data_IF_250070601208
#
_entry.id   IF_250070601208
#
_cell.length_a   1.000
_cell.length_b   1.000
_cell.length_c   1.000
_cell.angle_alpha   90.00
_cell.angle_beta   90.00
_cell.angle_gamma   90.00
#
_symmetry.space_group_name_H-M   'P 1'
#
loop_
_entity.id
_entity.type
_entity.pdbx_description
1 polymer ?
#
# COMPACT_ATOMS: atom_id res chain seq x y z
N UNK A 1 19.57 -10.96 -14.89
CA UNK A 1 19.57 -9.34 -15.51
C UNK A 1 19.29 -10.04 -17.07
N UNK A 2 17.89 -9.87 -17.49
CA UNK A 2 16.73 -9.88 -18.78
C UNK A 2 17.36 -8.51 -19.16
N UNK A 3 18.19 -8.49 -20.47
CA UNK A 3 18.45 -7.70 -21.31
C UNK A 3 17.05 -7.58 -22.34
N UNK A 4 16.53 -6.63 -21.94
CA UNK A 4 15.05 -6.44 -22.76
C UNK A 4 15.89 -5.67 -24.38
N UNK A 5 16.68 -5.94 -24.91
CA UNK A 5 17.09 -5.87 -26.30
C UNK A 5 15.93 -5.71 -27.53
N UNK A 6 15.15 -4.27 -27.57
CA UNK A 6 14.14 -4.26 -28.41
C UNK A 6 12.65 -4.03 -27.87
N UNK A 7 12.60 -4.26 -26.59
CA UNK A 7 11.29 -3.52 -26.26
C UNK A 7 10.70 -2.33 -26.26
N UNK A 8 9.84 -1.89 -26.69
CA UNK A 8 9.29 -0.88 -26.70
C UNK A 8 8.46 -0.25 -25.44
N UNK A 9 9.23 -0.69 -24.15
CA UNK A 9 8.66 -0.35 -23.18
C UNK A 9 9.18 1.16 -22.35
N UNK A 10 8.67 1.63 -21.75
CA UNK A 10 9.39 2.78 -21.14
C UNK A 10 8.83 2.91 -19.53
N UNK A 11 9.14 3.23 -18.75
CA UNK A 11 9.14 3.24 -16.90
C UNK A 11 8.98 5.01 -16.82
N UNK A 12 8.01 5.62 -16.14
CA UNK A 12 8.16 7.05 -15.68
C UNK A 12 7.48 6.85 -14.14
N UNK A 13 8.56 7.50 -13.18
CA UNK A 13 7.97 8.20 -12.07
C UNK A 13 7.43 9.64 -11.97
N UNK A 14 6.04 10.01 -11.33
CA UNK A 14 5.76 11.11 -10.82
C UNK A 14 6.38 11.44 -9.79
N UNK A 15 6.01 12.38 -8.57
CA UNK A 15 6.61 12.92 -7.82
C UNK A 15 6.43 12.31 -6.38
N UNK A 16 5.43 10.97 -6.05
CA UNK A 16 5.04 10.88 -5.13
C UNK A 16 5.98 9.87 -4.36
N UNK A 17 6.92 9.18 -5.40
CA UNK A 17 7.91 7.83 -4.26
C UNK A 17 9.16 7.83 -5.57
N UNK A 18 9.75 8.78 -5.81
CA UNK A 18 10.81 8.25 -7.08
C UNK A 18 11.81 7.59 -6.59
N UNK A 19 12.09 7.30 -5.62
CA UNK A 19 12.95 6.15 -4.71
C UNK A 19 12.34 4.79 -5.14
N UNK A 20 11.44 4.47 -4.58
CA UNK A 20 11.15 3.33 -5.19
C UNK A 20 10.80 2.97 -6.90
N UNK A 21 10.17 4.07 -7.33
CA UNK A 21 10.64 4.04 -9.10
C UNK A 21 11.74 4.02 -9.14
N UNK A 22 12.82 4.33 -9.00
CA UNK A 22 14.62 4.14 -9.56
C UNK A 22 14.88 2.66 -8.74
N UNK A 23 14.36 2.16 -7.52
CA UNK A 23 14.30 0.84 -7.17
C UNK A 23 13.70 0.04 -8.23
N UNK A 24 12.74 0.01 -8.79
CA UNK A 24 11.70 -1.01 -9.55
C UNK A 24 12.92 -0.64 -11.04
N UNK A 25 13.05 0.30 -11.65
CA UNK A 25 13.81 0.44 -12.62
C UNK A 25 14.90 -0.30 -12.56
N UNK A 26 15.97 -0.36 -11.98
CA UNK A 26 17.53 -0.96 -11.71
C UNK A 26 16.86 -2.60 -11.92
N UNK A 27 16.18 -2.82 -10.48
CA UNK A 27 15.51 -4.35 -10.58
C UNK A 27 15.12 -4.59 -12.06
N UNK A 28 14.18 -4.37 -13.08
CA UNK A 28 14.09 -4.16 -14.26
C UNK A 28 15.10 -4.30 -14.99
N UNK A 29 16.16 -3.61 -15.22
CA UNK A 29 16.64 -3.07 -15.93
C UNK A 29 16.71 -1.88 -17.19
N UNK A 30 15.81 -1.51 -17.06
CA UNK A 30 15.09 -0.26 -17.61
C UNK A 30 15.23 1.18 -16.91
N UNK A 31 15.96 1.79 -17.14
CA UNK A 31 15.83 3.16 -17.21
C UNK A 31 14.83 3.68 -16.87
N UNK A 32 14.41 4.79 -16.07
CA UNK A 32 13.41 5.71 -16.43
C UNK A 32 13.43 6.83 -16.95
N UNK A 33 12.44 6.93 -17.51
CA UNK A 33 12.01 7.67 -18.47
C UNK A 33 11.97 9.26 -18.17
N UNK A 34 12.30 10.54 -18.79
CA UNK A 34 12.82 12.11 -18.46
C UNK A 34 11.10 12.35 -18.26
N UNK A 35 10.51 12.22 -17.05
CA UNK A 35 9.31 13.33 -17.88
C UNK A 35 9.71 14.75 -16.55
N UNK A 36 8.94 15.88 -16.86
CA UNK A 36 8.84 17.59 -15.58
C UNK A 36 7.70 17.46 -15.35
N UNK A 37 7.52 17.29 -14.13
CA UNK A 37 6.57 18.03 -13.09
C UNK A 37 6.47 19.27 -12.61
N UNK A 38 5.47 20.76 -13.35
CA UNK A 38 6.18 21.78 -12.36
C UNK A 38 4.45 21.81 -12.56
N UNK A 39 4.74 23.30 -11.67
CA UNK A 39 3.33 24.10 -11.43
C UNK A 39 3.68 25.36 -12.21
N UNK A 40 2.09 25.50 -12.60
CA UNK A 40 2.47 27.10 -12.79
C UNK A 40 1.73 28.26 -11.44
N UNK A 41 2.04 29.36 -11.88
CA UNK A 41 1.44 30.35 -10.69
C UNK A 41 0.65 29.90 -9.90
N UNK A 42 -0.25 29.84 -10.47
CA UNK A 42 -1.76 29.51 -9.85
C UNK A 42 -2.11 28.12 -9.14
N UNK A 43 -0.91 27.65 -9.27
CA UNK A 43 -1.15 26.08 -8.61
C UNK A 43 -1.40 24.51 -9.38
N UNK A 44 -1.47 25.24 -10.98
CA UNK A 44 -1.98 24.56 -12.08
C UNK A 44 -0.68 23.26 -12.44
N UNK A 45 -1.17 22.15 -12.22
CA UNK A 45 0.24 20.88 -13.21
C UNK A 45 0.41 21.00 -14.36
N UNK A 46 1.70 20.94 -14.94
CA UNK A 46 1.91 21.24 -15.92
C UNK A 46 3.28 19.70 -16.59
N UNK A 47 2.57 18.81 -17.32
CA UNK A 47 3.85 17.78 -17.31
C UNK A 47 4.28 17.64 -19.10
N UNK A 48 5.62 17.98 -18.66
CA UNK A 48 6.17 17.63 -19.74
C UNK A 48 7.24 16.31 -20.15
N UNK A 49 7.26 15.66 -21.21
CA UNK A 49 7.71 13.94 -22.39
C UNK A 49 8.53 14.36 -23.63
N UNK A 50 10.07 14.63 -22.68
CA UNK A 50 10.92 15.42 -23.60
C UNK A 50 11.19 14.27 -25.02
N UNK A 51 10.77 13.10 -24.88
CA UNK A 51 11.20 11.74 -25.42
C UNK A 51 9.74 11.29 -25.97
N UNK A 52 9.96 10.24 -27.10
CA UNK A 52 8.90 10.12 -28.08
C UNK A 52 8.27 8.81 -26.83
N UNK A 53 6.88 8.61 -27.00
CA UNK A 53 6.43 7.52 -26.18
C UNK A 53 5.09 6.52 -27.43
N UNK A 54 5.50 6.72 -28.60
CA UNK A 54 4.75 6.70 -29.42
C UNK A 54 5.00 4.78 -29.66
N UNK A 55 3.85 4.17 -30.07
CA UNK A 55 4.04 2.79 -29.76
C UNK A 55 4.55 2.21 -28.81
N UNK A 56 4.82 2.76 -27.60
CA UNK A 56 5.56 1.92 -26.55
C UNK A 56 4.58 1.38 -25.20
N UNK A 57 4.90 0.19 -24.90
CA UNK A 57 4.23 0.14 -23.55
C UNK A 57 4.61 0.98 -22.26
N UNK A 58 4.25 1.38 -22.02
CA UNK A 58 4.50 2.57 -20.95
C UNK A 58 3.67 2.40 -19.17
N UNK A 59 4.83 2.17 -18.32
CA UNK A 59 4.83 2.46 -16.90
C UNK A 59 4.38 3.58 -15.96
N UNK A 60 3.50 3.75 -15.31
CA UNK A 60 3.80 5.09 -15.18
C UNK A 60 3.41 4.53 -13.26
N UNK A 61 4.48 4.95 -12.52
CA UNK A 61 5.01 4.68 -10.89
C UNK A 61 4.21 6.30 -9.83
N UNK A 62 3.07 5.89 -9.37
CA UNK A 62 2.65 6.94 -8.80
C UNK A 62 1.50 6.77 -7.85
N UNK A 63 2.31 6.84 -6.33
CA UNK A 63 1.33 6.23 -4.83
C UNK A 63 0.14 7.88 -5.42
N UNK A 64 -1.26 7.62 -4.79
CA UNK A 64 -2.03 8.50 -4.55
C UNK A 64 -2.09 9.12 -3.13
N UNK A 65 -1.21 9.07 -2.33
CA UNK A 65 -0.68 9.47 -0.86
C UNK A 65 -0.77 10.77 -0.63
N UNK A 66 -0.83 11.05 0.63
CA UNK A 66 -1.34 12.84 0.53
C UNK A 66 0.30 13.20 -0.07
N UNK A 67 0.17 14.64 -0.43
CA UNK A 67 -0.98 15.50 -1.04
C UNK A 67 -1.95 14.25 -2.29
N UNK A 68 -3.14 13.90 -1.62
CA UNK A 68 -3.46 13.27 -2.58
C UNK A 68 -4.47 13.76 -3.52
N UNK A 69 -4.87 15.01 -3.41
CA UNK A 69 -5.34 15.24 -4.82
C UNK A 69 -4.07 15.83 -6.05
N UNK A 70 -3.24 16.37 -5.73
CA UNK A 70 -2.43 16.41 -6.43
C UNK A 70 -1.64 15.34 -6.92
N UNK A 71 -1.37 14.13 -6.37
CA UNK A 71 -0.73 12.75 -6.82
C UNK A 71 -1.71 12.45 -8.05
N UNK A 72 -3.17 12.34 -7.57
CA UNK A 72 -3.89 12.00 -8.82
C UNK A 72 -4.31 13.15 -9.59
N UNK A 73 -4.03 14.32 -9.79
CA UNK A 73 -4.38 15.11 -10.94
C UNK A 73 -2.98 15.17 -11.93
N UNK A 74 -1.58 14.82 -11.04
CA UNK A 74 -0.20 14.36 -12.06
C UNK A 74 -0.59 13.31 -12.58
N UNK A 75 -1.25 12.08 -12.01
CA UNK A 75 -1.52 10.87 -12.26
C UNK A 75 -2.55 11.10 -13.85
N UNK A 76 -3.72 11.79 -13.67
CA UNK A 76 -4.37 11.86 -14.70
C UNK A 76 -3.89 12.59 -16.01
N UNK A 77 -3.18 14.11 -15.78
CA UNK A 77 -2.32 14.93 -16.72
C UNK A 77 -1.68 14.19 -17.22
N UNK A 78 -0.77 13.09 -16.59
CA UNK A 78 0.07 12.31 -17.51
C UNK A 78 0.24 11.34 -18.06
N UNK A 79 -1.00 10.41 -17.93
CA UNK A 79 -2.34 9.53 -18.42
C UNK A 79 -2.08 10.15 -19.88
N UNK A 80 -3.54 11.12 -19.95
CA UNK A 80 -4.16 12.32 -20.84
C UNK A 80 -2.59 12.63 -22.42
N UNK A 81 -1.37 13.20 -21.78
CA UNK A 81 -0.38 13.21 -21.94
C UNK A 81 0.07 11.47 -22.92
N UNK A 82 0.31 11.01 -22.34
CA UNK A 82 1.04 9.39 -23.13
C UNK A 82 -0.58 9.24 -24.24
N UNK A 83 -1.28 9.17 -24.09
CA UNK A 83 -2.32 8.68 -24.79
C UNK A 83 -2.15 9.79 -26.09
N UNK A 84 -2.71 10.83 -25.62
CA UNK A 84 -2.30 12.14 -26.73
C UNK A 84 -1.08 11.89 -27.50
N UNK A 85 0.26 11.48 -27.03
CA UNK A 85 1.84 11.15 -27.62
C UNK A 85 1.34 9.43 -28.00
N UNK A 86 0.49 9.02 -27.93
CA UNK A 86 -0.08 7.82 -29.24
C UNK A 86 1.11 6.45 -28.57
N UNK A 87 1.23 6.60 -26.77
CA UNK A 87 1.59 5.16 -26.31
C UNK A 87 0.58 4.11 -26.70
N UNK A 88 1.20 3.08 -26.57
CA UNK A 88 -0.05 1.94 -27.28
C UNK A 88 -0.32 1.23 -26.06
N UNK A 89 0.30 1.42 -24.84
CA UNK A 89 -0.38 0.90 -23.69
C UNK A 89 -0.04 1.64 -22.36
N UNK A 90 -1.05 2.34 -21.63
CA UNK A 90 -0.69 3.14 -20.37
C UNK A 90 -0.87 2.52 -19.33
N UNK A 91 0.25 1.61 -18.54
CA UNK A 91 -0.07 0.81 -17.35
C UNK A 91 0.22 1.41 -15.90
N UNK A 92 -0.55 1.68 -15.36
CA UNK A 92 -0.38 2.63 -13.77
C UNK A 92 -0.16 1.79 -12.59
N UNK A 93 0.78 2.10 -11.93
CA UNK A 93 1.81 1.78 -11.46
C UNK A 93 1.24 2.38 -9.88
N UNK A 94 0.02 1.71 -9.10
CA UNK A 94 -0.12 2.77 -7.59
C UNK A 94 -0.02 2.37 -6.68
N UNK A 95 1.10 1.98 -6.07
CA UNK A 95 1.29 1.62 -4.56
C UNK A 95 0.72 1.51 -3.62
N UNK A 96 0.33 2.88 -3.54
CA UNK A 96 -0.92 3.34 -2.58
C UNK A 96 -2.29 3.90 -3.16
N UNK A 97 -3.47 3.20 -3.22
CA UNK A 97 -4.87 3.51 -3.56
C UNK A 97 -5.28 4.41 -2.89
N UNK A 98 -5.13 5.50 -3.02
CA UNK A 98 -6.17 7.07 -2.41
C UNK A 98 -7.31 6.95 -2.74
N UNK A 99 -8.36 7.65 -1.69
CA UNK A 99 -10.03 7.24 -1.54
C UNK A 99 -10.16 5.58 -1.64
N UNK A 100 -9.48 4.41 -1.15
CA UNK A 100 -9.58 3.31 -1.27
C UNK A 100 -10.81 3.06 0.19
N UNK A 101 -10.96 3.89 1.53
CA UNK A 101 -11.65 3.88 2.26
C UNK A 101 -12.82 4.14 2.08
N UNK A 102 -12.85 4.60 0.76
CA UNK A 102 -14.66 5.23 0.18
C UNK A 102 -15.17 4.10 -0.49
N UNK A 103 -14.88 2.96 -0.08
CA UNK A 103 -15.20 1.27 -1.30
C UNK A 103 -16.45 1.22 -1.36
N UNK A 104 -17.46 2.32 0.03
CA UNK A 104 -18.92 1.78 -0.21
C UNK A 104 -19.92 3.17 0.55
N UNK A 105 -21.02 3.14 0.34
CA UNK A 105 -21.72 4.01 1.32
C UNK A 105 -22.10 3.68 2.73
N UNK A 106 -21.41 4.00 3.37
CA UNK A 106 -21.33 3.84 4.80
C UNK A 106 -22.17 4.55 5.53
N UNK A 107 -23.01 5.71 5.06
CA UNK A 107 -24.55 6.58 5.59
C UNK A 107 -25.14 6.57 4.22
N UNK A 108 -26.27 6.95 4.15
CA UNK A 108 -27.10 7.78 3.35
C UNK A 108 -26.62 8.98 2.68
N UNK A 109 -26.53 9.18 1.57
CA UNK A 109 -25.78 10.24 0.44
C UNK A 109 -24.28 10.31 0.31
N UNK A 110 -23.84 9.31 0.80
CA UNK A 110 -22.21 9.47 0.74
C UNK A 110 -21.52 9.02 -0.66
N UNK A 111 -20.99 9.39 -0.93
CA UNK A 111 -20.14 8.54 -2.70
C UNK A 111 -19.57 7.57 -2.37
N UNK A 112 -18.97 7.21 -3.47
CA UNK A 112 -18.11 6.01 -3.46
C UNK A 112 -17.28 6.28 -3.94
N UNK A 113 -15.99 7.15 -3.48
CA UNK A 113 -14.97 8.01 -4.11
C UNK A 113 -13.73 7.04 -4.63
N UNK A 114 -13.31 5.43 -4.22
CA UNK A 114 -13.22 4.89 -4.92
C UNK A 114 -13.16 4.42 -6.27
N UNK A 115 -14.76 4.38 -6.37
CA UNK A 115 -15.21 3.96 -7.77
C UNK A 115 -14.91 5.21 -8.62
N UNK A 116 -14.90 7.12 -8.16
CA UNK A 116 -15.52 7.88 -8.71
C UNK A 116 -13.35 7.76 -9.63
N UNK A 117 -12.48 7.71 -8.55
CA UNK A 117 -11.60 7.70 -8.74
C UNK A 117 -11.14 6.82 -10.15
N UNK A 118 -11.22 5.62 -9.81
CA UNK A 118 -11.34 4.13 -10.87
C UNK A 118 -11.91 4.94 -12.31
N UNK A 119 -13.14 5.19 -12.13
CA UNK A 119 -13.36 5.85 -13.46
C UNK A 119 -12.69 7.38 -14.27
N UNK A 120 -12.26 7.86 -13.32
CA UNK A 120 -11.32 8.87 -13.86
C UNK A 120 -9.76 8.59 -14.79
N UNK A 121 -9.09 7.47 -13.90
CA UNK A 121 -8.39 6.58 -14.70
C UNK A 121 -8.62 5.98 -15.48
N UNK A 122 -9.60 5.49 -16.14
CA UNK A 122 -10.05 5.04 -17.17
C UNK A 122 -10.18 6.32 -18.27
N UNK A 123 -10.83 7.13 -18.29
CA UNK A 123 -11.37 8.49 -18.88
C UNK A 123 -10.03 8.95 -19.53
N UNK A 124 -9.16 9.12 -18.49
CA UNK A 124 -7.88 9.56 -19.07
C UNK A 124 -7.67 8.69 -20.04
N UNK A 125 -6.96 7.13 -20.08
CA UNK A 125 -6.55 6.30 -20.48
C UNK A 125 -5.50 5.63 -20.24
N UNK A 126 -5.64 5.21 -18.68
CA UNK A 126 -5.12 4.09 -18.31
C UNK A 126 -5.74 2.65 -19.18
N UNK A 127 -5.09 1.74 -19.26
CA UNK A 127 -5.08 0.39 -19.52
C UNK A 127 -5.20 -0.68 -18.86
N UNK A 128 -4.18 -0.60 -17.91
CA UNK A 128 -4.37 -1.46 -16.63
C UNK A 128 -3.83 -0.56 -15.50
N UNK A 129 -4.19 -1.46 -14.19
CA UNK A 129 -3.81 -0.53 -12.91
C UNK A 129 -3.15 -1.62 -12.65
N UNK A 130 -1.93 -1.36 -11.61
CA UNK A 130 -1.37 -2.53 -10.66
C UNK A 130 -1.41 -1.89 -9.51
N UNK A 131 -1.77 -2.47 -8.54
CA UNK A 131 -1.81 -1.84 -6.85
C UNK A 131 -1.23 -2.94 -5.96
N UNK A 132 -1.33 -2.55 -4.67
CA UNK A 132 -1.35 -3.14 -3.97
C UNK A 132 -2.11 -3.19 -2.50
N UNK A 133 -2.40 -4.52 -1.77
CA UNK A 133 -3.81 -4.49 -0.94
C UNK A 133 -4.37 -3.24 -1.00
N UNK A 134 -5.18 -3.29 -1.87
CA UNK A 134 -6.91 -2.28 -1.52
C UNK A 134 -7.64 -2.51 -0.71
N UNK A 135 -7.92 -1.55 -0.07
CA UNK A 135 -8.40 -2.05 1.64
C UNK A 135 -9.34 -2.59 1.37
N UNK A 136 -10.17 -2.55 0.11
CA UNK A 136 -11.34 -3.87 0.05
C UNK A 136 -10.96 -4.26 -0.98
N UNK A 137 -10.96 -5.77 -1.17
CA UNK A 137 -10.96 -6.57 -2.65
C UNK A 137 -11.73 -6.16 -2.98
N UNK A 138 -13.16 -5.65 -3.10
CA UNK A 138 -14.17 -5.33 -4.10
C UNK A 138 -13.75 -4.28 -4.93
N UNK A 139 -13.10 -4.04 -5.19
CA UNK A 139 -11.92 -2.34 -5.43
C UNK A 139 -12.23 -3.14 -6.59
N UNK A 140 -11.41 -4.08 -7.00
CA UNK A 140 -11.10 -4.66 -8.28
C UNK A 140 -12.27 -4.70 -9.22
N UNK A 141 -13.43 -4.97 -8.83
CA UNK A 141 -14.79 -4.96 -9.43
C UNK A 141 -15.23 -3.25 -9.99
N UNK A 142 -14.43 -2.63 -9.35
CA UNK A 142 -14.68 -1.05 -10.07
C UNK A 142 -13.83 -0.48 -11.35
N UNK A 143 -12.88 -1.40 -11.51
CA UNK A 143 -12.51 -1.18 -12.85
C UNK A 143 -13.15 -1.93 -14.28
N UNK A 144 -13.05 -1.21 -15.47
CA UNK A 144 -13.37 -1.95 -16.71
C UNK A 144 -12.21 -2.34 -16.90
N UNK A 145 -10.95 -1.99 -17.07
CA UNK A 145 -9.93 -2.57 -17.40
C UNK A 145 -9.06 -3.33 -16.18
N UNK A 146 -7.91 -4.38 -16.66
CA UNK A 146 -7.39 -5.32 -16.09
C UNK A 146 -6.78 -4.46 -15.13
N UNK A 147 -6.85 -5.06 -13.34
CA UNK A 147 -6.08 -4.66 -12.55
C UNK A 147 -5.28 -6.03 -11.40
N UNK A 148 -4.57 -5.50 -11.39
CA UNK A 148 -3.01 -6.52 -10.75
C UNK A 148 -3.33 -6.14 -9.10
N UNK A 149 -4.21 -6.41 -8.45
CA UNK A 149 -3.82 -6.25 -6.38
C UNK A 149 -2.99 -7.74 -6.54
N UNK A 150 -1.53 -6.62 -5.76
CA UNK A 150 -0.52 -7.30 -5.01
C UNK A 150 -0.82 -7.53 -3.89
N UNK A 151 0.01 -8.17 -3.10
CA UNK A 151 -0.01 -8.42 -1.96
C UNK A 151 1.06 -8.14 -0.56
N UNK A 152 1.24 -7.30 0.24
CA UNK A 152 2.04 -7.21 0.83
C UNK A 152 2.92 -8.16 1.90
N UNK A 153 1.77 -8.60 2.34
CA UNK A 153 1.69 -10.11 3.08
C UNK A 153 3.14 -10.82 3.10
N UNK A 154 3.53 -11.38 1.95
CA UNK A 154 4.74 -11.94 1.62
C UNK A 154 5.80 -11.56 2.61
N UNK A 155 5.90 -10.22 1.48
CA UNK A 155 7.27 -9.25 2.27
C UNK A 155 6.92 -9.15 3.63
N UNK A 156 6.46 -9.07 4.26
CA UNK A 156 6.30 -8.69 5.72
C UNK A 156 6.23 -10.12 6.73
N UNK A 157 5.72 -11.49 6.28
CA UNK A 157 5.26 -12.17 7.23
C UNK A 157 7.03 -12.53 6.71
N UNK A 158 7.93 -13.08 5.78
CA UNK A 158 8.85 -13.35 5.39
C UNK A 158 10.10 -12.53 6.51
N UNK A 159 9.87 -10.79 6.52
CA UNK A 159 10.18 -10.42 7.68
C UNK A 159 10.56 -10.97 8.73
N UNK A 160 9.06 -11.29 9.40
CA UNK A 160 8.91 -11.62 10.68
C UNK A 160 9.23 -12.97 10.88
N UNK A 161 9.23 -14.05 9.83
CA UNK A 161 10.15 -15.41 10.38
C UNK A 161 11.23 -15.31 10.49
N UNK A 162 12.20 -14.35 9.70
CA UNK A 162 13.25 -14.30 10.03
C UNK A 162 14.01 -13.65 11.10
N UNK A 163 13.23 -13.34 12.08
CA UNK A 163 13.33 -12.76 13.74
C UNK A 163 13.42 -14.27 14.38
N UNK A 164 12.68 -14.90 13.95
CA UNK A 164 12.76 -16.17 14.71
C UNK A 164 12.10 -16.13 16.34
N UNK A 165 10.77 -15.17 16.22
CA UNK A 165 10.07 -14.78 17.38
C UNK A 165 9.45 -15.99 17.87
N UNK A 166 9.17 -16.31 18.90
CA UNK A 166 8.41 -17.70 19.64
C UNK A 166 6.93 -17.18 20.32
N UNK A 167 6.41 -18.36 20.23
CA UNK A 167 5.09 -18.06 21.14
C UNK A 167 4.38 -16.54 20.62
N UNK A 168 4.31 -16.75 18.81
CA UNK A 168 3.49 -15.62 18.26
C UNK A 168 2.09 -15.59 18.54
N UNK A 169 1.04 -14.43 18.44
CA UNK A 169 0.18 -14.77 18.28
C UNK A 169 -0.55 -13.70 17.92
N UNK A 170 -1.23 -13.62 16.77
CA UNK A 170 -1.42 -12.75 14.95
C UNK A 170 -2.76 -11.89 16.05
N UNK A 171 -2.90 -10.50 16.18
CA UNK A 171 -4.05 -9.80 16.55
C UNK A 171 -4.61 -8.83 15.56
N UNK A 172 -5.56 -8.63 15.47
CA UNK A 172 -6.53 -7.84 14.39
C UNK A 172 -6.94 -7.29 15.59
N UNK A 173 -6.89 -5.16 14.50
CA UNK A 173 -6.73 -4.11 16.08
C UNK A 173 -8.70 -3.96 15.53
N UNK A 174 -9.25 -5.07 14.89
CA UNK A 174 -10.73 -4.91 14.90
C UNK A 174 -11.28 -5.82 14.26
N UNK A 175 -12.71 -5.93 13.76
CA UNK A 175 -13.40 -6.81 13.42
C UNK A 175 -13.06 -6.78 11.89
N UNK A 176 -12.80 -6.00 10.96
CA UNK A 176 -12.80 -5.97 9.82
C UNK A 176 -11.35 -5.99 9.10
N UNK A 177 -10.81 -6.52 10.10
CA UNK A 177 -9.14 -6.98 9.65
C UNK A 177 -9.11 -8.28 10.20
N UNK A 178 -10.08 -9.37 10.57
CA UNK A 178 -10.12 -10.47 11.21
C UNK A 178 -9.29 -11.39 9.95
N UNK A 179 -9.81 -11.08 8.64
CA UNK A 179 -9.43 -11.99 7.35
C UNK A 179 -7.75 -11.66 7.32
N UNK A 180 -7.03 -10.87 7.21
CA UNK A 180 -6.47 -10.61 7.24
C UNK A 180 -5.09 -10.95 8.00
N UNK A 181 -5.73 -10.91 9.87
CA UNK A 181 -5.07 -11.41 10.64
C UNK A 181 -4.96 -12.99 11.01
N UNK A 182 -5.94 -13.67 9.89
CA UNK A 182 -5.82 -15.33 9.74
C UNK A 182 -4.95 -15.90 8.44
N UNK A 183 -4.81 -14.59 7.93
CA UNK A 183 -4.15 -14.98 6.48
C UNK A 183 -2.84 -15.00 7.07
N UNK A 184 -1.95 -14.01 8.01
CA UNK A 184 -0.91 -13.85 8.38
C UNK A 184 -0.40 -15.23 9.73
N UNK A 185 -1.52 -15.24 10.44
CA UNK A 185 -1.57 -16.48 11.13
C UNK A 185 -1.35 -17.83 10.48
N UNK A 186 -2.15 -18.17 9.47
CA UNK A 186 -1.51 -18.96 8.82
C UNK A 186 -0.55 -19.04 8.21
N UNK A 187 0.01 -18.43 7.42
CA UNK A 187 1.87 -18.06 7.31
C UNK A 187 2.92 -18.60 8.52
N UNK A 188 2.09 -17.66 10.16
CA UNK A 188 3.42 -18.06 10.74
C UNK A 188 2.73 -19.19 11.55
N UNK A 189 2.05 -19.73 11.53
CA UNK A 189 1.15 -21.35 12.02
C UNK A 189 0.77 -20.39 13.08
N UNK A 190 0.04 -19.37 13.82
CA UNK A 190 -0.04 -19.28 14.75
C UNK A 190 -1.13 -18.82 15.08
N UNK A 191 -1.48 -18.86 16.52
CA UNK A 191 -3.04 -18.61 17.17
C UNK A 191 -3.69 -17.00 16.62
N UNK A 192 -4.88 -17.06 16.50
CA UNK A 192 -5.68 -15.03 16.08
C UNK A 192 -6.19 -14.60 17.59
N UNK A 193 -5.67 -13.38 17.88
CA UNK A 193 -6.20 -12.71 18.95
C UNK A 193 -7.60 -11.77 18.51
N UNK A 194 -8.17 -11.07 18.58
CA UNK A 194 -9.09 -10.13 17.97
C UNK A 194 -9.73 -8.91 18.97
N UNK A 195 -9.04 -7.56 18.61
CA UNK A 195 -9.66 -6.58 19.74
C UNK A 195 -10.69 -6.51 19.31
N UNK A 196 -11.75 -6.39 20.14
CA UNK A 196 -13.20 -5.94 20.34
C UNK A 196 -13.49 -4.51 20.70
N UNK A 197 -14.00 -3.63 19.99
CA UNK A 197 -13.92 -2.09 20.56
C UNK A 197 -15.54 -2.28 21.42
N UNK A 198 -15.86 -2.05 22.16
CA UNK A 198 -17.21 -1.98 23.27
C UNK A 198 -16.90 -0.35 23.64
N UNK A 199 -18.52 0.34 23.39
CA UNK A 199 -18.64 1.31 23.62
C UNK A 199 -20.02 0.88 24.09
N UNK A 200 -20.53 1.01 25.63
CA UNK A 200 -21.53 0.29 26.12
C UNK A 200 -22.66 1.25 26.15
N UNK A 201 -22.37 2.59 26.38
CA UNK A 201 -23.03 3.93 26.45
C UNK A 201 -22.53 4.63 25.21
N UNK A 202 -23.14 6.02 24.76
CA UNK A 202 -22.78 7.35 24.32
C UNK A 202 -22.30 7.64 25.48
N UNK A 203 -20.87 8.44 25.21
CA UNK A 203 -19.91 9.20 25.88
C UNK A 203 -19.48 8.21 27.38
N UNK A 204 -19.25 7.19 27.18
CA UNK A 204 -18.67 6.27 28.03
C UNK A 204 -17.01 5.44 27.26
N UNK A 205 -16.40 5.89 28.03
CA UNK A 205 -15.28 5.61 27.55
C UNK A 205 -14.79 4.00 27.23
N UNK A 206 -14.56 4.12 25.96
CA UNK A 206 -14.41 2.90 24.71
C UNK A 206 -13.28 1.64 25.60
N UNK A 207 -14.34 0.62 25.85
CA UNK A 207 -13.51 -0.54 26.89
C UNK A 207 -13.07 -1.84 25.45
N UNK A 208 -11.78 -1.91 24.84
CA UNK A 208 -11.02 -2.88 24.83
C UNK A 208 -11.19 -4.39 25.33
N UNK A 209 -12.04 -5.22 24.36
CA UNK A 209 -12.12 -6.55 25.14
C UNK A 209 -10.99 -7.34 24.40
N UNK A 210 -10.55 -7.91 24.66
CA UNK A 210 -9.64 -9.32 23.53
C UNK A 210 -10.06 -10.80 23.86
N UNK A 211 -10.30 -11.35 22.61
CA UNK A 211 -11.00 -12.27 22.17
C UNK A 211 -9.79 -13.40 21.62
N UNK A 212 -9.28 -13.87 22.28
CA UNK A 212 -8.15 -15.00 22.40
C UNK A 212 -7.10 -14.95 23.83
N UNK A 213 -6.06 -15.16 23.99
CA UNK A 213 -4.94 -15.85 24.72
C UNK A 213 -3.63 -14.98 24.30
N UNK A 214 -3.91 -13.88 25.07
CA UNK A 214 -2.48 -13.28 24.90
C UNK A 214 -1.36 -13.08 25.85
N UNK A 215 -1.64 -13.05 27.13
CA UNK A 215 -0.72 -13.50 27.94
C UNK A 215 1.05 -14.13 27.59
N UNK A 216 1.67 -13.48 27.68
CA UNK A 216 3.04 -14.34 27.54
C UNK A 216 3.17 -14.50 26.26
N UNK A 217 2.63 -14.23 25.21
CA UNK A 217 2.79 -14.23 23.69
C UNK A 217 3.28 -13.02 23.47
N UNK A 218 4.28 -13.14 22.19
CA UNK A 218 4.84 -12.26 20.94
C UNK A 218 3.53 -11.37 20.18
N UNK A 219 3.00 -10.69 20.04
CA UNK A 219 1.93 -10.42 19.72
C UNK A 219 2.04 -9.21 18.37
N UNK A 220 1.51 -9.92 17.56
CA UNK A 220 1.52 -9.28 16.18
C UNK A 220 0.63 -8.58 15.88
N UNK A 221 0.39 -7.00 15.31
CA UNK A 221 -0.81 -6.21 15.24
C UNK A 221 -0.78 -6.48 13.55
N UNK A 222 -1.86 -6.31 13.21
CA UNK A 222 -1.52 -6.39 11.46
C UNK A 222 -2.84 -5.59 10.71
N UNK A 223 -2.53 -5.02 9.81
CA UNK A 223 -3.40 -4.27 9.20
C UNK A 223 -2.95 -3.69 7.91
N UNK A 224 -3.99 -3.09 6.72
CA UNK A 224 -3.75 -3.06 5.61
C UNK A 224 -2.63 -1.34 5.56
N UNK A 225 -3.09 -0.58 6.34
CA UNK A 225 -2.68 0.27 6.60
C UNK A 225 -2.82 1.28 7.92
N UNK A 226 -1.76 2.45 8.43
CA UNK A 226 -1.75 3.01 9.58
C UNK A 226 -1.77 3.98 9.19
N UNK A 227 -3.08 4.71 9.59
CA UNK A 227 -3.61 6.56 9.53
C UNK A 227 -2.74 7.26 10.39
N UNK A 228 -3.95 7.21 11.48
CA UNK A 228 -3.64 8.32 12.43
C UNK A 228 -2.98 7.36 13.78
N UNK A 229 -2.82 6.39 13.78
CA UNK A 229 -2.36 4.99 14.92
C UNK A 229 -3.19 4.68 15.50
N UNK A 230 -4.30 5.37 16.09
CA UNK A 230 -4.69 6.05 17.05
C UNK A 230 -5.63 4.52 17.22
N UNK A 231 -6.11 3.59 16.84
CA UNK A 231 -6.27 2.03 16.87
C UNK A 231 -5.17 1.02 17.49
N UNK A 232 -4.32 1.56 17.07
CA UNK A 232 -3.32 0.07 16.95
C UNK A 232 -2.40 0.93 18.30
N UNK A 233 -2.43 2.28 18.57
CA UNK A 233 -1.55 2.81 19.71
C UNK A 233 -2.80 2.00 21.22
N UNK A 234 -4.40 2.01 20.89
CA UNK A 234 -4.71 1.41 22.07
C UNK A 234 -5.04 -0.08 21.97
N UNK A 235 -4.51 -0.34 20.66
CA UNK A 235 -4.55 -1.90 21.08
C UNK A 235 -2.98 -2.67 21.20
N UNK A 236 -1.98 -2.35 21.40
CA UNK A 236 -1.39 -2.14 21.65
C UNK A 236 -1.17 -2.03 23.75
N UNK A 237 -1.73 -1.08 23.83
CA UNK A 237 -2.00 -0.45 25.11
C UNK A 237 -2.68 -2.30 26.18
N UNK A 238 -3.73 -2.30 25.55
CA UNK A 238 -4.89 -3.55 26.52
C UNK A 238 -4.05 -4.45 25.61
N UNK A 239 -2.94 -4.72 25.00
CA UNK A 239 -2.80 -6.35 24.78
C UNK A 239 -1.04 -6.06 26.16
N UNK A 240 -0.43 -5.01 26.15
CA UNK A 240 0.34 -4.98 27.19
C UNK A 240 -0.41 -5.27 28.61
N UNK A 241 -1.63 -4.57 28.84
CA UNK A 241 -2.31 -4.66 29.92
C UNK A 241 -2.69 -6.16 30.21
N UNK A 242 -3.00 -7.04 29.34
CA UNK A 242 -3.25 -8.10 28.94
C UNK A 242 -1.82 -9.06 29.10
N UNK A 243 -0.77 -8.53 29.31
CA UNK A 243 0.08 -9.47 29.87
C UNK A 243 0.88 -10.09 28.71
N UNK A 244 0.72 -9.14 27.54
CA UNK A 244 1.41 -9.95 26.35
C UNK A 244 2.98 -9.27 26.75
N UNK A 245 4.12 -10.42 26.05
CA UNK A 245 5.59 -10.13 26.06
C UNK A 245 6.05 -9.17 25.55
N UNK A 246 5.71 -9.36 24.50
CA UNK A 246 6.53 -8.67 22.97
C UNK A 246 5.00 -8.13 22.16
N UNK A 247 5.23 -6.92 21.87
CA UNK A 247 4.18 -6.37 20.70
C UNK A 247 5.01 -5.74 19.55
N UNK A 248 4.63 -5.91 18.39
CA UNK A 248 4.98 -5.60 17.05
C UNK A 248 3.42 -5.04 16.13
N UNK A 249 3.76 -4.10 15.78
CA UNK A 249 2.87 -4.07 14.45
C UNK A 249 3.14 -3.71 12.76
N UNK A 250 2.13 -4.48 12.28
CA UNK A 250 2.68 -4.12 10.45
C UNK A 250 1.41 -4.03 10.04
N UNK A 251 1.77 -3.11 8.80
CA UNK A 251 0.80 -3.11 8.02
C UNK A 251 1.76 -2.95 6.25
N UNK A 252 0.85 -2.74 5.35
CA UNK A 252 1.18 -2.43 4.08
C UNK A 252 1.61 -0.77 3.87
N UNK A 253 0.79 -0.17 4.09
CA UNK A 253 0.69 1.00 3.93
C UNK A 253 0.95 2.20 5.27
N UNK A 254 1.99 2.48 4.84
CA UNK A 254 2.46 3.75 6.08
C UNK A 254 1.66 4.97 5.79
N UNK A 255 0.68 5.35 5.77
CA UNK A 255 0.25 6.79 5.71
C UNK A 255 0.45 7.81 6.90
N UNK A 256 0.58 7.29 8.26
CA UNK A 256 0.52 7.87 8.73
C UNK A 256 0.50 9.83 9.17
N UNK A 257 -0.68 9.70 9.60
CA UNK A 257 -1.00 11.13 9.41
C UNK A 257 -1.38 11.66 10.93
N UNK A 258 -1.27 13.01 10.94
CA UNK A 258 -1.03 13.93 12.22
C UNK A 258 -0.26 13.68 13.03
N UNK A 259 -0.33 13.08 14.53
CA UNK A 259 0.64 12.69 15.63
C UNK A 259 0.67 10.93 15.54
N UNK A 260 0.83 10.22 14.44
CA UNK A 260 0.89 9.11 14.25
C UNK A 260 2.21 8.08 14.73
N UNK A 261 3.18 9.01 14.53
CA UNK A 261 4.43 8.74 14.61
C UNK A 261 5.08 8.92 15.93
N UNK A 262 4.34 9.83 16.69
CA UNK A 262 4.53 10.40 18.03
C UNK A 262 3.66 9.05 18.91
N UNK A 263 2.65 8.45 18.74
CA UNK A 263 1.59 7.44 19.46
C UNK A 263 2.16 6.16 19.14
N UNK A 264 3.22 6.18 17.93
CA UNK A 264 3.92 4.49 17.64
C UNK A 264 5.31 4.75 18.29
N UNK A 265 5.87 5.33 18.70
CA UNK A 265 6.85 5.88 19.88
C UNK A 265 6.59 5.70 21.09
N UNK A 266 5.70 6.12 21.64
CA UNK A 266 4.78 6.38 22.55
C UNK A 266 4.29 4.72 23.31
N UNK A 267 3.69 3.85 22.68
CA UNK A 267 2.91 2.58 22.43
C UNK A 267 4.29 1.78 22.84
N UNK A 268 3.33 1.03 23.60
CA UNK A 268 4.16 -0.47 24.17
C UNK A 268 4.40 -1.44 22.86
N UNK A 269 5.35 -0.37 21.39
CA UNK A 269 5.69 -1.45 20.91
C UNK A 269 6.95 -1.83 19.91
N UNK A 270 7.73 -2.59 20.33
CA UNK A 270 8.94 -2.70 19.54
C UNK A 270 9.01 -2.53 18.36
N UNK A 271 8.79 -2.71 17.26
CA UNK A 271 8.77 -3.04 16.15
C UNK A 271 7.09 -2.53 15.00
N UNK A 272 7.56 -1.13 14.31
CA UNK A 272 6.35 -0.86 12.98
C UNK A 272 7.18 -1.74 12.20
N UNK A 273 6.32 -2.70 11.78
CA UNK A 273 7.04 -2.76 10.24
C UNK A 273 5.98 -2.82 9.07
N UNK A 274 6.34 -1.42 7.91
CA UNK A 274 5.69 -1.28 6.87
C UNK A 274 6.39 -1.82 5.39
N UNK A 275 5.37 -1.42 4.85
CA UNK A 275 6.31 -0.97 3.48
C UNK A 275 6.74 0.22 2.89
N UNK A 276 7.50 0.31 1.73
CA UNK A 276 7.76 1.40 0.98
C UNK A 276 6.49 1.58 0.26
N UNK A 277 4.72 1.46 0.37
CA UNK A 277 4.35 1.68 -0.88
C UNK A 277 4.18 3.24 -0.87
N UNK A 278 4.71 3.95 0.45
CA UNK A 278 4.18 5.64 0.67
C UNK A 278 5.66 5.92 1.01
N UNK A 279 6.80 7.27 0.31
CA UNK A 279 7.67 7.53 0.77
C UNK A 279 7.07 8.22 1.87
N UNK A 280 8.66 7.96 2.86
CA UNK A 280 7.97 8.47 4.51
C UNK A 280 9.00 10.15 4.71
N UNK A 281 8.48 10.75 4.74
CA UNK A 281 9.59 11.95 4.68
C UNK A 281 10.46 11.87 6.16
N UNK A 282 11.36 12.31 6.20
CA UNK A 282 12.29 12.29 7.75
C UNK A 282 12.23 12.61 8.76
N UNK A 283 10.80 13.53 8.60
CA UNK A 283 10.45 13.37 10.15
C UNK A 283 9.69 12.71 10.79
N UNK A 284 8.95 12.11 9.99
CA UNK A 284 7.82 10.56 9.89
C UNK A 284 8.89 9.17 10.54
N UNK A 285 10.23 9.42 10.27
CA UNK A 285 10.65 8.24 10.79
C UNK A 285 11.77 8.15 12.16
N UNK A 286 11.37 6.75 12.97
CA UNK A 286 11.47 7.17 14.37
C UNK A 286 12.05 5.41 14.50
N UNK A 287 12.93 5.33 15.86
CA UNK A 287 13.79 3.77 15.57
C UNK A 287 12.94 2.90 15.95
N UNK A 288 11.67 2.50 16.09
CA UNK A 288 11.00 1.30 15.73
C UNK A 288 10.67 1.27 14.89
N UNK A 289 10.74 1.85 13.45
CA UNK A 289 10.32 1.48 12.64
C UNK A 289 11.04 0.79 11.57
N UNK A 290 10.51 -0.17 10.55
CA UNK A 290 11.09 -0.88 10.03
C UNK A 290 9.89 -1.07 8.52
N UNK A 291 11.12 -0.36 7.38
CA UNK A 291 10.84 -0.15 6.23
C UNK A 291 11.03 -1.17 5.27
N UNK A 292 10.23 -2.46 4.63
CA UNK A 292 10.44 -3.08 3.34
C UNK A 292 10.26 -2.85 1.92
N UNK A 293 11.35 -3.11 1.35
CA UNK A 293 11.42 -2.82 -0.11
C UNK A 293 10.17 -3.35 -0.74
N UNK A 294 9.10 -2.81 -1.68
CA UNK A 294 8.52 -3.84 -2.88
C UNK A 294 8.87 -3.65 -3.85
N UNK A 295 10.08 -3.23 -4.30
CA UNK A 295 10.28 -2.97 -5.23
C UNK A 295 10.94 -4.31 -6.43
N UNK A 296 11.47 -5.49 -5.96
CA UNK A 296 11.20 -6.64 -6.43
C UNK A 296 10.00 -6.75 -6.53
N UNK A 297 9.10 -6.88 -5.96
CA UNK A 297 7.72 -7.90 -6.09
C UNK A 297 6.88 -7.20 -7.39
N UNK A 298 6.84 -5.47 -6.97
CA UNK A 298 6.29 -4.93 -8.37
C UNK A 298 7.40 -4.66 -9.47
N UNK A 299 8.71 -4.90 -9.61
CA UNK A 299 9.40 -5.09 -10.65
C UNK A 299 9.41 -6.40 -11.34
N UNK A 300 9.32 -7.56 -10.81
CA UNK A 300 8.66 -8.80 -11.23
C UNK A 300 7.45 -8.84 -12.06
N UNK A 301 6.27 -8.17 -11.14
CA UNK A 301 5.47 -8.16 -11.70
C UNK A 301 5.21 -7.52 -13.55
N UNK A 302 5.46 -6.55 -13.63
CA UNK A 302 5.99 -5.58 -14.27
C UNK A 302 6.72 -6.55 -15.46
N UNK A 303 7.63 -6.85 -15.36
CA UNK A 303 7.97 -8.29 -16.62
C UNK A 303 7.05 -9.32 -16.49
N UNK A 304 6.84 -9.84 -15.91
CA UNK A 304 5.63 -10.70 -16.62
C UNK A 304 4.29 -9.95 -16.62
N UNK A 305 4.26 -8.55 -16.73
CA UNK A 305 3.29 -8.13 -18.02
C UNK A 305 3.98 -7.61 -18.96
N UNK A 306 5.18 -7.17 -18.91
CA UNK A 306 5.39 -6.91 -20.45
C UNK A 306 6.04 -8.46 -21.40
N UNK A 307 6.10 -9.44 -20.60
CA UNK A 307 6.40 -11.05 -21.25
C UNK A 307 5.02 -11.71 -21.44
N UNK A 308 4.15 -11.15 -21.21
CA UNK A 308 3.01 -11.80 -21.82
C UNK A 308 2.58 -12.69 -20.11
N UNK A 309 3.52 -12.92 -19.02
CA UNK A 309 3.28 -13.89 -18.44
C UNK A 309 2.16 -13.99 -17.09
N UNK A 310 1.87 -14.62 -16.63
CA UNK A 310 0.80 -14.74 -15.51
C UNK A 310 1.80 -14.08 -14.29
N UNK A 311 0.94 -13.11 -13.35
CA UNK A 311 1.19 -12.45 -12.23
C UNK A 311 0.69 -13.35 -10.96
N UNK A 312 -0.36 -14.27 -11.24
CA UNK A 312 -0.78 -15.19 -9.97
C UNK A 312 0.36 -15.61 -8.64
N UNK A 313 1.31 -16.36 -9.93
CA UNK A 313 2.27 -17.01 -8.66
C UNK A 313 2.82 -15.50 -7.20
N UNK A 314 2.72 -14.38 -8.15
CA UNK A 314 3.50 -13.44 -7.41
C UNK A 314 2.71 -13.20 -5.88
N UNK A 315 1.24 -13.45 -5.65
CA UNK A 315 0.29 -13.58 -4.68
C UNK A 315 0.54 -14.16 -3.96
N UNK A 316 1.30 -15.29 -3.82
CA UNK A 316 1.28 -16.75 -2.85
C UNK A 316 2.28 -16.55 -2.20
N UNK A 317 2.42 -16.62 -0.82
CA UNK A 317 3.80 -17.18 -0.15
C UNK A 317 4.31 -18.17 -0.76
N UNK A 318 5.56 -19.09 -1.38
CA UNK A 318 6.12 -19.91 -1.59
C UNK A 318 6.51 -20.22 -0.15
N UNK A 319 5.76 -21.99 0.13
CA UNK A 319 5.81 -22.60 1.64
C UNK A 319 7.64 -23.65 1.27
#
# INVERSE_FOLDING_TARGET
MAVFHGSKVKLFALSSNIQLAQDIADYIGIPLSKCEVTHFADGEISINIPETVRGHKVFVIQSTCNPVNEHIMELLIMIDALKRASAREVNIVIPYYGYSRQDRKAKARQPISAKLVANLLEVAGATRVISMDLHAPQIQGFFDIPIDNFRGMPIISNYILSKNLENICVVSPDHGGVARARDLANILQSPIAIIDKMRPEPNVAEVMNIIGRVKGKTCVIVDDMIDTAGSIFAAANALAEAGAKDIYACCTHPVFSKTATQLLMEAPIKEVICTNTIELPKDKTFPKLVQLSIAELLGQGIINIIDDQGVSTLFTCER
#
